data_IF_191007523655
#
_entry.id   IF_191007523655
#
_cell.length_a   1.000
_cell.length_b   1.000
_cell.length_c   1.000
_cell.angle_alpha   90.00
_cell.angle_beta   90.00
_cell.angle_gamma   90.00
#
_symmetry.space_group_name_H-M   'P 1'
#
loop_
_entity.id
_entity.type
_entity.pdbx_description
1 polymer ?
#
# COMPACT_ATOMS: atom_id res chain seq x y z
N UNK A 1 -24.80 -47.75 10.87
CA UNK A 1 -24.62 -46.59 11.95
C UNK A 1 -25.36 -45.64 12.10
N UNK A 2 -26.07 -45.51 13.46
CA UNK A 2 -26.79 -44.25 13.62
C UNK A 2 -26.39 -43.27 14.69
N UNK A 3 -25.98 -41.93 13.86
CA UNK A 3 -24.77 -41.13 14.41
C UNK A 3 -25.99 -40.53 15.54
N UNK A 4 -25.52 -40.33 16.79
CA UNK A 4 -26.70 -39.69 18.02
C UNK A 4 -26.99 -38.43 17.12
N UNK A 5 -28.19 -37.95 17.52
CA UNK A 5 -28.26 -36.81 17.26
C UNK A 5 -27.75 -35.85 17.86
N UNK A 6 -27.20 -35.54 18.67
CA UNK A 6 -26.11 -34.20 19.15
C UNK A 6 -24.80 -34.36 18.75
N UNK A 7 -24.11 -35.39 17.96
CA UNK A 7 -23.31 -35.14 16.95
C UNK A 7 -23.41 -34.92 15.50
N UNK A 8 -24.62 -34.90 15.07
CA UNK A 8 -25.23 -34.01 14.23
C UNK A 8 -25.72 -32.66 14.16
N UNK A 9 -25.95 -32.18 15.21
CA UNK A 9 -26.13 -30.81 15.72
C UNK A 9 -24.89 -30.74 16.05
N UNK A 10 -24.04 -31.10 16.39
CA UNK A 10 -22.30 -30.46 16.54
C UNK A 10 -21.49 -30.16 15.37
N UNK A 11 -21.94 -31.22 14.04
CA UNK A 11 -21.40 -30.93 13.00
C UNK A 11 -21.96 -29.96 12.48
N UNK A 12 -23.31 -29.65 11.87
CA UNK A 12 -23.82 -28.53 11.45
C UNK A 12 -23.48 -27.37 12.16
N UNK A 13 -23.57 -27.03 13.41
CA UNK A 13 -22.70 -25.68 13.76
C UNK A 13 -20.94 -25.85 13.38
N UNK A 14 -20.56 -26.75 13.73
CA UNK A 14 -18.83 -26.45 13.26
C UNK A 14 -18.68 -26.06 12.36
N UNK A 15 -19.93 -26.70 10.74
CA UNK A 15 -19.84 -26.51 9.51
C UNK A 15 -20.15 -24.68 9.34
N UNK A 16 -21.25 -24.16 10.26
CA UNK A 16 -22.01 -23.19 10.07
C UNK A 16 -20.36 -22.20 10.78
N UNK A 17 -19.78 -22.75 11.57
CA UNK A 17 -18.85 -21.89 12.07
C UNK A 17 -17.73 -21.54 11.07
N UNK A 18 -17.46 -22.25 10.13
CA UNK A 18 -16.62 -22.38 9.40
C UNK A 18 -16.81 -21.76 7.81
N UNK A 19 -18.15 -21.88 7.63
CA UNK A 19 -18.78 -21.17 6.57
C UNK A 19 -18.76 -19.26 6.84
N UNK A 20 -19.04 -18.85 8.15
CA UNK A 20 -18.82 -17.78 8.59
C UNK A 20 -17.54 -17.00 8.90
N UNK A 21 -16.68 -18.25 9.10
CA UNK A 21 -15.12 -17.21 8.91
C UNK A 21 -14.51 -17.16 7.54
N UNK A 22 -14.85 -18.26 6.26
CA UNK A 22 -14.37 -17.96 5.22
C UNK A 22 -15.30 -16.84 4.30
N UNK A 23 -16.20 -16.06 4.63
CA UNK A 23 -16.45 -14.94 4.13
C UNK A 23 -16.02 -13.81 4.29
N UNK A 24 -14.98 -13.49 5.37
CA UNK A 24 -14.28 -12.52 5.34
C UNK A 24 -12.81 -12.41 4.51
N UNK A 25 -12.43 -13.28 4.02
CA UNK A 25 -11.46 -14.02 3.42
C UNK A 25 -11.62 -13.69 1.70
N UNK A 26 -12.94 -13.37 1.51
CA UNK A 26 -12.90 -12.36 -0.06
C UNK A 26 -12.02 -11.44 -0.08
N UNK A 27 -11.49 -10.93 -0.47
CA UNK A 27 -10.67 -10.11 -0.88
C UNK A 27 -10.60 -9.70 -1.46
N UNK A 28 -11.63 -8.22 -1.65
CA UNK A 28 -12.10 -7.47 -2.70
C UNK A 28 -10.89 -6.89 -3.26
N UNK A 29 -11.00 -7.40 -4.48
CA UNK A 29 -9.32 -7.18 -5.61
C UNK A 29 -9.88 -5.60 -6.04
N UNK A 30 -10.50 -4.94 -4.72
CA UNK A 30 -10.86 -3.54 -5.15
C UNK A 30 -9.34 -2.70 -5.12
N UNK A 31 -9.24 -2.03 -6.44
CA UNK A 31 -8.25 -1.07 -6.38
C UNK A 31 -7.82 0.17 -5.57
N UNK A 32 -7.07 -0.72 -4.46
CA UNK A 32 -6.87 0.30 -3.50
C UNK A 32 -6.13 1.59 -4.36
N UNK A 33 -7.12 2.66 -5.05
CA UNK A 33 -6.72 4.43 -5.27
C UNK A 33 -7.52 5.24 -4.38
N UNK A 34 -7.98 6.80 -4.55
CA UNK A 34 -7.84 7.74 -4.09
C UNK A 34 -9.76 7.48 -3.14
N UNK A 35 -10.22 6.84 -4.63
CA UNK A 35 -11.54 6.38 -3.71
C UNK A 35 -12.13 5.45 -2.62
N UNK A 36 -10.88 4.58 -2.37
CA UNK A 36 -11.00 3.50 -1.73
C UNK A 36 -10.44 3.71 -0.51
N UNK A 37 -9.40 4.89 -0.44
CA UNK A 37 -8.60 5.37 0.52
C UNK A 37 -10.21 6.83 1.35
N UNK A 38 -10.60 7.22 0.97
CA UNK A 38 -12.14 7.46 1.00
C UNK A 38 -12.93 7.32 1.66
N UNK A 39 -13.11 6.20 1.56
CA UNK A 39 -13.99 5.26 2.26
C UNK A 39 -13.73 3.95 3.40
N UNK A 40 -12.21 4.36 3.53
CA UNK A 40 -11.92 3.68 5.04
C UNK A 40 -11.70 4.33 6.27
N UNK A 41 -12.16 3.89 7.46
CA UNK A 41 -11.85 4.68 8.98
C UNK A 41 -10.62 5.24 8.72
N UNK A 42 -10.56 6.12 9.75
CA UNK A 42 -9.14 6.49 10.00
C UNK A 42 -8.59 5.50 10.22
N UNK A 43 -8.88 4.43 11.59
CA UNK A 43 -7.63 3.65 11.40
C UNK A 43 -7.12 2.60 10.75
N UNK A 44 -7.87 2.51 10.39
CA UNK A 44 -7.54 1.80 8.76
C UNK A 44 -6.45 2.29 7.74
N UNK A 45 -6.63 3.93 7.74
CA UNK A 45 -5.67 4.29 7.17
C UNK A 45 -4.22 4.30 7.63
N UNK A 46 -4.18 4.23 9.22
CA UNK A 46 -2.69 4.29 9.83
C UNK A 46 -2.02 3.14 9.77
N UNK A 47 -3.23 1.90 9.95
CA UNK A 47 -2.72 0.87 9.72
C UNK A 47 -2.12 0.26 8.27
N UNK A 48 -2.56 0.67 7.88
CA UNK A 48 -2.60 0.79 5.64
C UNK A 48 -0.74 1.47 5.49
N UNK A 49 -0.41 2.60 6.31
CA UNK A 49 0.50 3.26 6.57
C UNK A 49 1.37 2.91 6.87
N UNK A 50 1.10 1.89 8.19
CA UNK A 50 2.15 1.75 8.27
C UNK A 50 3.05 0.22 7.62
N UNK A 51 2.08 -0.43 7.37
CA UNK A 51 2.06 -1.67 6.49
C UNK A 51 2.61 -1.07 5.33
N UNK A 52 2.66 -0.26 4.62
CA UNK A 52 3.23 0.73 3.73
C UNK A 52 4.60 0.71 4.26
N UNK A 53 4.91 1.51 5.14
CA UNK A 53 6.04 1.47 5.71
C UNK A 53 7.07 0.83 6.06
N UNK A 54 6.65 0.08 6.48
CA UNK A 54 7.36 -2.10 7.10
C UNK A 54 7.62 -2.20 5.70
N UNK A 55 6.83 -2.81 4.66
CA UNK A 55 6.65 -3.13 3.54
C UNK A 55 8.27 -2.55 2.74
N UNK A 56 8.20 -1.40 2.67
CA UNK A 56 8.91 -0.82 1.89
C UNK A 56 10.87 -1.13 2.81
N UNK A 57 10.76 -1.18 4.19
CA UNK A 57 11.78 -1.28 4.87
C UNK A 57 12.24 -2.92 4.23
N UNK A 58 11.32 -3.67 4.21
CA UNK A 58 11.39 -5.28 4.33
C UNK A 58 12.02 -5.11 2.87
N UNK A 59 11.43 -4.61 1.67
CA UNK A 59 11.75 -4.71 0.06
C UNK A 59 13.39 -4.35 0.22
N UNK A 60 13.74 -2.96 1.07
CA UNK A 60 15.41 -2.80 0.82
C UNK A 60 16.02 -3.53 1.15
N UNK A 61 15.81 -4.47 2.50
CA UNK A 61 16.43 -5.57 2.95
C UNK A 61 16.42 -6.57 2.47
N UNK A 62 15.34 -7.10 1.59
CA UNK A 62 15.36 -7.96 0.75
C UNK A 62 16.43 -8.15 -0.29
N UNK A 63 16.53 -6.49 -1.07
CA UNK A 63 16.99 -5.86 -2.17
C UNK A 63 18.26 -6.24 -1.72
N UNK A 64 18.87 -5.49 -0.83
CA UNK A 64 20.57 -5.71 -0.40
C UNK A 64 20.76 -6.88 0.19
N UNK A 65 19.96 -8.20 0.54
CA UNK A 65 20.82 -9.15 0.84
C UNK A 65 21.00 -10.18 -0.45
N UNK A 66 20.09 -9.87 -1.70
CA UNK A 66 20.06 -10.10 -3.11
C UNK A 66 21.51 -9.94 -4.03
N UNK A 67 21.69 -8.45 -3.34
CA UNK A 67 22.77 -8.10 -4.22
C UNK A 67 24.04 -8.43 -3.95
N UNK A 68 24.08 -8.55 -2.30
CA UNK A 68 24.97 -9.26 -1.50
C UNK A 68 25.49 -10.87 -2.20
N UNK A 69 24.10 -11.65 -2.41
CA UNK A 69 24.41 -13.12 -2.96
C UNK A 69 24.95 -12.98 -4.39
N UNK A 70 24.57 -12.32 -5.49
CA UNK A 70 24.22 -11.89 -6.94
C UNK A 70 25.44 -11.53 -7.25
N UNK A 71 26.38 -10.85 -6.40
CA UNK A 71 27.60 -10.06 -6.57
C UNK A 71 27.57 -9.29 -7.79
N UNK A 72 26.64 -8.38 -7.65
CA UNK A 72 26.20 -7.37 -8.49
C UNK A 72 27.32 -6.05 -8.54
N UNK A 73 27.78 -5.51 -9.30
CA UNK A 73 28.48 -4.43 -9.30
C UNK A 73 28.86 -3.82 -8.25
N UNK A 74 29.83 -3.32 -7.75
CA UNK A 74 30.05 -2.48 -6.77
C UNK A 74 29.30 -0.65 -7.30
N UNK A 75 28.70 -0.62 -8.39
CA UNK A 75 28.67 0.83 -9.13
C UNK A 75 27.15 0.51 -8.35
N UNK A 76 26.28 -0.50 -9.20
CA UNK A 76 24.90 -1.12 -9.34
C UNK A 76 24.43 -1.09 -7.66
N UNK A 77 24.95 -1.55 -6.86
CA UNK A 77 24.95 -1.51 -5.11
C UNK A 77 25.00 -0.54 -4.64
N UNK A 78 25.98 0.58 -4.94
CA UNK A 78 25.91 2.03 -4.65
C UNK A 78 24.96 3.10 -5.10
N UNK A 79 24.74 3.00 -6.34
CA UNK A 79 22.97 3.82 -6.65
C UNK A 79 22.07 2.84 -5.99
N UNK A 80 21.78 2.14 -5.71
CA UNK A 80 20.59 1.01 -4.98
C UNK A 80 20.80 1.81 -3.42
N UNK A 81 21.69 1.55 -2.71
CA UNK A 81 22.11 2.61 -1.20
C UNK A 81 21.49 3.78 -1.23
N UNK A 82 21.95 4.78 -2.28
CA UNK A 82 22.01 5.91 -2.48
C UNK A 82 20.14 6.27 -2.57
N UNK A 83 19.87 5.38 -3.18
CA UNK A 83 18.38 5.41 -3.62
C UNK A 83 17.62 5.46 -2.30
N UNK A 84 17.63 4.42 -1.95
CA UNK A 84 17.42 4.37 -0.51
C UNK A 84 17.59 4.85 0.72
N UNK A 85 18.93 5.67 0.76
CA UNK A 85 19.02 6.99 1.46
C UNK A 85 18.35 8.43 1.16
N UNK A 86 18.30 8.32 0.33
CA UNK A 86 17.42 9.33 -0.42
C UNK A 86 15.91 9.05 0.38
N UNK A 87 15.34 7.96 -0.53
CA UNK A 87 14.14 7.56 0.00
C UNK A 87 13.77 7.53 1.48
N UNK A 88 14.55 7.03 2.31
CA UNK A 88 14.59 7.33 3.88
C UNK A 88 14.62 8.65 4.60
N UNK A 89 15.55 9.60 3.95
CA UNK A 89 15.13 10.59 4.16
C UNK A 89 14.79 11.46 4.43
N UNK A 90 13.42 11.32 3.15
CA UNK A 90 12.36 11.80 2.80
C UNK A 90 11.31 11.26 3.62
N UNK A 91 11.76 9.93 4.62
CA UNK A 91 10.29 9.07 5.26
C UNK A 91 10.78 9.62 6.74
N UNK A 92 12.33 9.29 7.11
CA UNK A 92 12.21 9.60 8.19
C UNK A 92 12.40 9.89 9.25
N UNK A 93 11.43 11.36 8.75
CA UNK A 93 10.82 12.41 9.84
C UNK A 93 9.43 12.51 9.77
N UNK A 94 8.84 11.30 8.93
CA UNK A 94 7.08 11.30 8.57
C UNK A 94 6.50 10.55 9.45
N UNK A 95 5.07 10.74 10.38
CA UNK A 95 4.66 9.90 10.76
C UNK A 95 3.51 9.57 9.94
N UNK A 96 2.70 8.11 10.13
CA UNK A 96 2.03 7.38 9.81
C UNK A 96 0.91 8.86 9.53
N UNK A 97 0.40 9.19 10.53
CA UNK A 97 -0.52 10.44 10.43
C UNK A 97 -0.38 11.20 9.69
N UNK A 98 0.98 12.06 9.66
CA UNK A 98 1.14 13.05 8.76
C UNK A 98 0.72 12.90 7.64
N UNK A 99 1.65 11.06 6.91
CA UNK A 99 1.49 10.93 5.49
C UNK A 99 -0.33 10.23 5.28
N UNK A 100 -0.93 9.96 6.33
CA UNK A 100 -2.60 9.67 6.13
C UNK A 100 -3.32 10.76 5.91
N UNK A 101 -2.61 12.12 6.72
CA UNK A 101 -3.51 13.80 6.29
C UNK A 101 -2.73 14.31 5.37
N UNK A 102 -1.89 14.19 5.29
CA UNK A 102 -1.30 14.23 3.47
C UNK A 102 -2.24 13.76 2.46
N UNK A 103 -2.31 12.81 2.10
CA UNK A 103 -2.99 11.60 1.36
C UNK A 103 -4.78 12.03 1.55
N UNK A 104 -5.18 12.35 2.64
CA UNK A 104 -6.94 12.94 3.03
C UNK A 104 -6.96 14.44 2.01
N UNK A 105 -5.80 15.17 1.98
CA UNK A 105 -5.40 16.34 1.40
C UNK A 105 -5.28 16.04 -0.29
N UNK A 106 -4.16 15.15 -0.64
CA UNK A 106 -4.39 14.76 -2.31
C UNK A 106 -5.30 14.35 -2.61
N UNK A 107 -6.34 13.80 -2.10
CA UNK A 107 -7.68 12.57 -2.78
C UNK A 107 -8.79 13.67 -2.75
N UNK A 108 -8.46 15.33 -1.54
CA UNK A 108 -9.31 15.96 -2.06
C UNK A 108 -9.42 16.69 -3.23
N UNK A 109 -8.31 16.59 -4.16
CA UNK A 109 -8.85 17.25 -5.43
C UNK A 109 -9.26 15.53 -6.45
N UNK A 110 -10.97 15.99 -6.82
CA UNK A 110 -11.03 14.59 -7.29
C UNK A 110 -10.17 14.14 -8.38
N UNK A 111 -9.53 14.92 -9.30
CA UNK A 111 -8.30 14.07 -10.55
C UNK A 111 -7.51 13.24 -9.75
N UNK A 112 -7.24 13.33 -8.46
CA UNK A 112 -6.25 12.38 -7.91
C UNK A 112 -7.02 10.84 -7.80
N UNK A 113 -8.00 11.19 -7.74
CA UNK A 113 -9.00 9.70 -6.89
C UNK A 113 -8.94 8.56 -7.62
N UNK A 114 -8.55 8.67 -9.35
CA UNK A 114 -7.64 7.48 -9.84
C UNK A 114 -5.90 7.19 -9.76
N UNK A 115 -5.27 7.73 -9.06
CA UNK A 115 -3.98 7.61 -8.11
C UNK A 115 -4.27 6.48 -7.61
N UNK A 116 -3.53 4.97 -7.61
CA UNK A 116 -3.08 4.46 -6.50
C UNK A 116 -2.45 4.77 -5.39
N UNK A 117 -2.68 4.52 -3.97
CA UNK A 117 -2.52 4.62 -2.54
C UNK A 117 -0.76 4.87 -2.62
N UNK A 118 -0.24 3.77 -2.79
CA UNK A 118 1.08 3.57 -3.09
C UNK A 118 1.92 4.94 -3.82
N UNK A 119 1.08 5.17 -4.49
CA UNK A 119 1.87 6.28 -5.76
C UNK A 119 1.21 7.58 -4.65
N UNK A 120 -0.06 8.24 -4.64
CA UNK A 120 0.13 8.80 -4.19
C UNK A 120 0.50 9.74 -2.25
N UNK A 121 1.23 8.55 -1.58
CA UNK A 121 1.53 8.22 -0.71
C UNK A 121 3.47 8.87 -1.11
N UNK A 122 3.98 7.89 -2.12
CA UNK A 122 5.14 8.57 -2.14
C UNK A 122 5.32 9.97 -3.14
N UNK A 123 4.02 10.51 -3.42
CA UNK A 123 3.89 12.14 -3.54
C UNK A 123 4.39 12.93 -2.44
N UNK A 124 3.41 12.66 -1.30
CA UNK A 124 3.25 12.94 -0.34
C UNK A 124 4.60 13.05 0.79
N UNK A 125 4.90 12.09 0.69
CA UNK A 125 6.00 11.84 1.40
C UNK A 125 7.36 12.65 0.91
N UNK A 126 7.57 12.86 -0.62
CA UNK A 126 8.19 13.78 -1.40
C UNK A 126 8.26 15.12 -0.97
N UNK A 127 6.67 15.43 -0.73
CA UNK A 127 6.20 16.90 -0.69
C UNK A 127 6.80 17.32 1.21
N UNK A 128 6.56 16.51 2.02
CA UNK A 128 7.15 16.68 3.42
C UNK A 128 8.75 16.63 3.40
N UNK A 129 9.18 15.68 2.89
CA UNK A 129 10.32 16.00 2.55
C UNK A 129 10.91 17.17 1.57
N UNK A 130 10.12 18.08 1.22
CA UNK A 130 10.78 19.29 0.92
C UNK A 130 11.04 19.20 -0.92
N UNK A 131 10.72 18.79 -1.68
CA UNK A 131 10.71 18.62 -2.89
C UNK A 131 9.84 19.74 -3.60
N UNK A 132 10.20 20.03 -4.84
CA UNK A 132 9.71 21.35 -5.08
C UNK A 132 8.22 21.29 -5.41
N UNK A 133 7.27 22.24 -6.12
CA UNK A 133 5.82 21.79 -5.90
C UNK A 133 5.94 21.82 -7.59
N UNK A 134 6.54 22.72 -8.52
CA UNK A 134 6.67 21.99 -9.96
C UNK A 134 7.26 20.81 -9.92
N UNK A 135 8.17 20.08 -9.49
CA UNK A 135 8.28 18.66 -9.58
C UNK A 135 6.98 17.22 -9.24
N UNK A 136 6.32 17.49 -8.06
CA UNK A 136 5.71 17.12 -7.80
C UNK A 136 4.04 17.00 -8.22
N UNK A 137 3.77 18.66 -8.97
CA UNK A 137 2.88 18.49 -10.20
C UNK A 137 3.04 17.68 -11.20
N UNK A 138 4.35 17.74 -11.75
CA UNK A 138 4.78 17.20 -13.22
C UNK A 138 4.19 15.61 -12.31
N UNK A 139 4.79 15.32 -11.38
CA UNK A 139 5.14 13.58 -11.57
C UNK A 139 3.37 12.93 -10.87
N UNK A 140 2.67 14.08 -10.39
CA UNK A 140 1.27 14.17 -10.04
C UNK A 140 0.13 13.56 -11.65
N UNK A 141 0.35 14.74 -12.65
CA UNK A 141 0.48 14.98 -13.65
C UNK A 141 0.14 13.36 -14.67
N UNK A 142 1.62 13.17 -13.89
CA UNK A 142 1.77 11.52 -14.61
C UNK A 142 1.69 10.53 -14.32
N UNK A 143 1.78 10.38 -12.87
CA UNK A 143 0.18 9.69 -12.16
C UNK A 143 -1.06 9.44 -12.73
N UNK A 144 -1.73 10.67 -13.13
CA UNK A 144 -3.30 10.84 -13.32
C UNK A 144 -3.61 10.01 -14.83
N UNK A 145 -2.00 10.37 -15.47
CA UNK A 145 -2.08 9.33 -16.97
C UNK A 145 -1.90 7.89 -17.03
N UNK A 146 -1.04 7.52 -16.02
CA UNK A 146 -0.24 5.78 -15.95
C UNK A 146 -1.84 5.67 -15.21
N UNK A 147 -2.36 5.98 -14.00
CA UNK A 147 -3.13 4.84 -13.30
C UNK A 147 -4.07 4.56 -14.14
N UNK A 148 -4.82 5.88 -14.58
CA UNK A 148 -5.72 5.54 -15.77
C UNK A 148 -6.03 4.64 -16.26
N UNK A 149 -4.89 4.67 -17.11
CA UNK A 149 -4.78 3.71 -18.53
C UNK A 149 -5.02 2.44 -17.39
N UNK A 150 -4.16 2.04 -16.71
CA UNK A 150 -4.44 0.98 -16.06
C UNK A 150 -5.61 0.40 -15.61
N UNK A 151 -6.57 1.79 -15.07
CA UNK A 151 -7.95 0.90 -14.00
C UNK A 151 -8.87 0.70 -15.76
N UNK A 152 -8.37 0.98 -17.22
CA UNK A 152 -9.18 0.45 -18.37
C UNK A 152 -8.76 -0.69 -18.23
N UNK A 153 -7.42 -1.59 -18.44
CA UNK A 153 -7.28 -2.75 -18.73
C UNK A 153 -7.54 -3.76 -17.97
N UNK A 154 -7.93 -3.63 -16.31
CA UNK A 154 -8.39 -4.38 -15.37
C UNK A 154 -9.91 -4.53 -15.38
N UNK A 155 -10.58 -3.95 -16.38
CA UNK A 155 -12.18 -4.52 -16.56
C UNK A 155 -12.37 -5.46 -17.58
#
# INVERSE_FOLDING_TARGET
>A
MRFSSCVRTLMVVFLLLIAVTMSGFAQDDARRDGNWWKNIPTAGKLWYMAGVVEGMQLGRDVSSWLFQKNSASDACRASLIESFRAFRNNIGNSTNEQIADGLNEFYSDYRNRSILVIHGASVVMRAIGGESKSYLEEVTINLRRSDAFEAKDAK
#
